data_IF_210321075469
#
_entry.id   IF_210321075469
#
_cell.length_a   1.000
_cell.length_b   1.000
_cell.length_c   1.000
_cell.angle_alpha   90.00
_cell.angle_beta   90.00
_cell.angle_gamma   90.00
#
_symmetry.space_group_name_H-M   'P 1'
#
loop_
_entity.id
_entity.type
_entity.pdbx_description
1 polymer ?
#
# COMPACT_ATOMS: atom_id res chain seq x y z
N UNK A 1 -54.41 -56.58 -6.97
CA UNK A 1 -53.60 -55.73 -6.73
C UNK A 1 -54.96 -54.68 -6.04
N UNK A 2 -55.23 -54.71 -4.56
CA UNK A 2 -55.87 -53.40 -4.20
C UNK A 2 -55.09 -52.57 -4.40
N UNK A 3 -56.09 -51.22 -4.91
CA UNK A 3 -55.50 -50.04 -4.64
C UNK A 3 -56.02 -49.42 -4.02
N UNK A 4 -54.97 -49.18 -3.14
CA UNK A 4 -55.25 -48.20 -1.71
C UNK A 4 -55.07 -46.82 -1.89
N UNK A 5 -56.15 -46.43 -2.38
CA UNK A 5 -57.24 -44.99 -2.30
C UNK A 5 -57.22 -44.66 -1.30
N UNK A 6 -55.68 -43.79 -1.00
CA UNK A 6 -55.47 -42.80 0.63
C UNK A 6 -56.41 -41.73 0.89
N UNK A 7 -57.71 -41.70 0.55
CA UNK A 7 -58.37 -40.83 1.18
C UNK A 7 -58.48 -40.75 2.91
N UNK A 8 -58.16 -39.88 3.41
CA UNK A 8 -57.98 -39.93 5.05
C UNK A 8 -57.84 -41.11 5.46
N UNK A 9 -56.48 -41.74 5.41
CA UNK A 9 -56.23 -42.99 6.13
C UNK A 9 -54.15 -42.17 6.98
N UNK A 10 -54.59 -42.23 7.91
CA UNK A 10 -52.80 -42.61 8.95
C UNK A 10 -52.25 -43.53 8.07
N UNK A 11 -50.79 -43.27 7.17
CA UNK A 11 -50.36 -43.86 6.43
C UNK A 11 -49.18 -44.15 7.65
N UNK A 12 -49.24 -45.36 8.01
CA UNK A 12 -48.10 -46.34 8.81
C UNK A 12 -48.12 -47.04 9.12
N UNK A 13 -46.23 -47.37 8.78
CA UNK A 13 -45.36 -49.16 8.14
C UNK A 13 -45.90 -49.10 6.39
N UNK A 14 -45.99 -48.32 5.72
CA UNK A 14 -46.29 -48.29 4.73
C UNK A 14 -44.53 -48.24 3.49
N UNK A 15 -44.15 -49.36 3.10
CA UNK A 15 -43.20 -49.94 2.41
C UNK A 15 -43.36 -49.57 0.95
N UNK A 16 -42.73 -48.88 -0.07
CA UNK A 16 -43.19 -48.16 -1.45
C UNK A 16 -41.77 -47.56 -2.46
N UNK A 17 -41.83 -47.91 -3.09
CA UNK A 17 -40.53 -46.95 -4.52
C UNK A 17 -41.52 -46.22 -4.99
N UNK A 18 -43.04 -45.86 -5.01
CA UNK A 18 -43.24 -45.24 -5.80
C UNK A 18 -43.67 -43.93 -5.02
N UNK A 19 -44.28 -42.93 -5.83
CA UNK A 19 -44.05 -41.43 -5.28
C UNK A 19 -45.18 -41.40 -4.06
N UNK A 20 -45.05 -40.69 -3.54
CA UNK A 20 -45.86 -39.90 -2.40
C UNK A 20 -47.52 -39.39 -3.08
N UNK A 21 -48.39 -39.64 -3.37
CA UNK A 21 -49.41 -38.60 -4.09
C UNK A 21 -50.08 -38.45 -2.74
N UNK A 22 -50.56 -37.41 -1.99
CA UNK A 22 -51.15 -36.60 -1.10
C UNK A 22 -52.40 -35.87 -1.44
N UNK A 23 -52.90 -35.74 -0.67
CA UNK A 23 -54.60 -34.17 -1.25
C UNK A 23 -53.50 -33.07 -1.45
N UNK A 24 -54.36 -32.35 -2.22
CA UNK A 24 -53.71 -30.47 -2.98
C UNK A 24 -52.45 -30.39 -1.59
N UNK A 25 -51.91 -30.19 -1.64
CA UNK A 25 -50.45 -29.62 -0.56
C UNK A 25 -50.60 -30.30 1.01
N UNK A 26 -49.62 -31.63 0.41
CA UNK A 26 -49.81 -32.33 1.87
C UNK A 26 -48.70 -31.62 2.42
N UNK A 27 -48.75 -31.50 4.10
CA UNK A 27 -47.74 -30.81 4.19
C UNK A 27 -46.69 -31.59 5.40
N UNK A 28 -45.27 -31.74 5.45
CA UNK A 28 -44.45 -32.16 5.83
C UNK A 28 -43.42 -31.72 7.56
N UNK A 29 -44.08 -32.16 8.35
CA UNK A 29 -43.93 -31.04 9.28
C UNK A 29 -42.30 -31.27 10.21
N UNK A 30 -42.09 -32.72 10.20
CA UNK A 30 -41.04 -33.23 10.46
C UNK A 30 -40.77 -34.59 9.77
N UNK A 31 -40.78 -34.88 8.01
CA UNK A 31 -40.13 -35.90 7.70
C UNK A 31 -39.08 -36.13 7.85
N UNK A 32 -38.53 -37.50 7.61
CA UNK A 32 -37.31 -37.86 7.93
C UNK A 32 -36.64 -38.66 6.64
N UNK A 33 -35.84 -37.91 6.06
CA UNK A 33 -35.23 -37.58 4.26
C UNK A 33 -33.67 -38.52 4.72
N UNK A 34 -33.57 -39.63 4.39
CA UNK A 34 -32.49 -40.42 4.58
C UNK A 34 -31.22 -40.01 3.39
N UNK A 35 -31.61 -40.22 1.92
CA UNK A 35 -30.66 -40.33 1.11
C UNK A 35 -30.64 -39.30 0.20
N UNK A 36 -31.76 -38.56 0.24
CA UNK A 36 -31.50 -36.90 -0.88
C UNK A 36 -32.89 -36.59 -1.07
N UNK A 37 -32.96 -35.16 -1.75
CA UNK A 37 -34.06 -34.69 -2.99
C UNK A 37 -33.65 -35.32 -4.17
N UNK A 38 -34.82 -35.98 -4.59
CA UNK A 38 -35.07 -36.38 -6.63
C UNK A 38 -35.60 -35.63 -7.32
N UNK A 39 -34.60 -35.22 -8.52
CA UNK A 39 -35.94 -34.53 -9.41
C UNK A 39 -36.83 -35.38 -10.33
N UNK A 40 -37.80 -34.69 -11.32
CA UNK A 40 -38.98 -35.83 -11.97
C UNK A 40 -38.52 -36.74 -12.10
N UNK A 41 -36.85 -36.93 -12.76
CA UNK A 41 -36.49 -38.26 -13.75
C UNK A 41 -35.38 -38.93 -12.76
N UNK A 42 -35.43 -38.68 -11.57
CA UNK A 42 -35.24 -39.42 -10.52
C UNK A 42 -33.57 -38.96 -10.40
N UNK A 43 -32.95 -38.07 -10.88
CA UNK A 43 -31.51 -37.67 -10.36
C UNK A 43 -31.35 -37.03 -9.23
N UNK A 44 -30.60 -37.24 -8.37
CA UNK A 44 -30.44 -36.39 -7.23
C UNK A 44 -29.96 -35.03 -7.60
N UNK A 45 -30.62 -34.50 -6.49
CA UNK A 45 -30.83 -32.39 -6.47
C UNK A 45 -29.84 -32.35 -5.35
N UNK A 46 -30.06 -32.65 -4.09
CA UNK A 46 -29.49 -32.94 -2.74
C UNK A 46 -29.15 -34.15 -2.49
N UNK A 47 -27.68 -34.83 -2.14
CA UNK A 47 -27.47 -35.69 -1.36
C UNK A 47 -27.25 -35.87 0.19
N UNK A 48 -27.92 -36.68 0.64
CA UNK A 48 -27.55 -36.60 1.76
C UNK A 48 -26.26 -38.22 2.20
N UNK A 49 -25.34 -37.69 3.34
CA UNK A 49 -24.45 -38.86 3.65
C UNK A 49 -24.45 -38.55 5.48
N UNK A 50 -25.40 -39.65 5.44
CA UNK A 50 -25.53 -39.34 7.28
C UNK A 50 -24.25 -40.13 7.80
N UNK A 51 -23.95 -39.45 9.16
CA UNK A 51 -22.42 -39.92 9.83
C UNK A 51 -23.46 -40.25 11.11
N UNK A 52 -23.14 -41.43 11.68
CA UNK A 52 -23.59 -41.95 12.69
C UNK A 52 -23.86 -41.68 14.02
N UNK A 53 -22.68 -40.63 14.63
CA UNK A 53 -22.49 -39.69 15.41
C UNK A 53 -22.56 -38.09 15.31
N UNK A 54 -23.16 -37.95 14.07
CA UNK A 54 -23.48 -36.08 13.72
C UNK A 54 -23.96 -35.40 14.37
N UNK A 55 -22.91 -34.33 15.05
CA UNK A 55 -23.26 -33.29 16.41
C UNK A 55 -23.84 -31.97 15.47
N UNK A 56 -23.24 -31.97 14.21
CA UNK A 56 -22.95 -30.57 13.95
C UNK A 56 -23.64 -30.77 12.50
N UNK A 57 -24.40 -29.79 11.45
CA UNK A 57 -25.12 -29.91 10.45
C UNK A 57 -25.44 -28.33 10.19
N UNK A 58 -25.89 -28.55 8.79
CA UNK A 58 -26.39 -27.32 8.13
C UNK A 58 -27.57 -26.95 8.33
N UNK A 59 -27.69 -25.79 8.97
CA UNK A 59 -29.18 -24.90 9.00
C UNK A 59 -29.62 -23.70 8.31
N UNK A 60 -30.67 -23.93 7.50
CA UNK A 60 -31.52 -23.11 6.48
C UNK A 60 -32.59 -22.06 7.30
N UNK A 61 -32.24 -20.57 6.87
CA UNK A 61 -33.38 -20.15 7.44
C UNK A 61 -33.74 -18.92 6.75
N UNK A 62 -35.20 -18.99 6.58
CA UNK A 62 -35.73 -18.46 6.05
C UNK A 62 -36.03 -17.10 6.35
N UNK A 63 -36.26 -15.91 5.84
CA UNK A 63 -36.17 -14.36 6.02
C UNK A 63 -37.28 -13.98 6.42
N UNK A 64 -37.46 -12.59 7.04
CA UNK A 64 -38.76 -11.69 7.32
C UNK A 64 -38.27 -10.85 5.84
N UNK A 65 -39.32 -9.96 5.74
CA UNK A 65 -38.94 -8.66 4.72
C UNK A 65 -37.69 -7.77 5.36
N UNK A 66 -37.28 -7.35 4.19
CA UNK A 66 -35.61 -6.65 4.79
C UNK A 66 -34.29 -7.01 4.59
N UNK A 67 -34.89 -8.84 5.50
CA UNK A 67 -33.59 -9.33 5.64
C UNK A 67 -32.91 -10.60 4.11
N UNK A 68 -31.70 -10.97 4.32
CA UNK A 68 -31.29 -12.23 3.52
C UNK A 68 -31.70 -13.57 4.55
N UNK A 69 -32.14 -14.47 3.39
CA UNK A 69 -32.48 -15.35 4.14
C UNK A 69 -30.75 -16.33 4.24
N UNK A 70 -30.66 -17.50 5.23
CA UNK A 70 -29.33 -17.37 5.98
C UNK A 70 -29.26 -19.46 6.13
N UNK A 71 -27.62 -19.25 5.07
CA UNK A 71 -27.09 -20.71 5.34
C UNK A 71 -26.16 -20.54 6.20
N UNK A 72 -26.03 -21.37 7.54
CA UNK A 72 -25.49 -21.39 8.79
C UNK A 72 -24.86 -22.85 9.42
N UNK A 73 -23.44 -23.02 10.11
CA UNK A 73 -23.20 -24.32 10.42
C UNK A 73 -23.73 -24.07 11.98
N UNK A 74 -24.41 -25.27 12.87
CA UNK A 74 -25.02 -25.09 13.80
C UNK A 74 -24.60 -26.81 14.30
N UNK A 75 -24.53 -26.75 16.12
CA UNK A 75 -24.34 -27.88 16.72
C UNK A 75 -24.04 -27.96 17.95
N UNK A 76 -23.34 -28.96 18.53
CA UNK A 76 -23.28 -28.79 19.82
C UNK A 76 -21.37 -28.38 20.28
N UNK A 77 -20.38 -28.86 19.27
CA UNK A 77 -19.33 -27.87 19.37
C UNK A 77 -18.88 -26.18 19.21
N UNK A 78 -18.40 -26.01 19.71
CA UNK A 78 -18.03 -24.62 19.80
C UNK A 78 -17.39 -23.56 18.87
N UNK A 79 -16.73 -24.43 17.88
CA UNK A 79 -15.98 -23.82 16.97
C UNK A 79 -16.03 -24.96 16.09
N UNK A 80 -17.68 -24.35 14.69
CA UNK A 80 -17.89 -24.91 13.96
C UNK A 80 -17.64 -23.87 12.69
N UNK A 81 -16.74 -24.77 11.71
CA UNK A 81 -16.47 -24.18 10.21
C UNK A 81 -17.38 -24.42 8.84
N UNK A 82 -17.18 -23.91 7.97
CA UNK A 82 -18.53 -24.61 6.82
C UNK A 82 -17.40 -25.02 5.29
N UNK A 83 -17.26 -25.64 4.58
CA UNK A 83 -16.91 -26.15 3.41
C UNK A 83 -17.92 -25.61 2.23
N UNK A 84 -17.34 -24.70 1.33
CA UNK A 84 -17.86 -24.95 -0.30
C UNK A 84 -16.98 -25.03 -1.38
N UNK A 85 -17.13 -26.20 -1.84
CA UNK A 85 -16.18 -26.67 -3.25
C UNK A 85 -16.74 -26.85 -4.16
N UNK A 86 -16.22 -26.64 -4.81
CA UNK A 86 -16.44 -27.44 -6.63
C UNK A 86 -15.83 -28.76 -6.60
N UNK A 87 -16.40 -29.67 -8.37
CA UNK A 87 -15.40 -30.64 -8.51
C UNK A 87 -15.05 -30.41 -9.44
N UNK A 88 -13.56 -31.32 -9.66
CA UNK A 88 -13.20 -30.58 -11.13
C UNK A 88 -12.43 -29.43 -11.29
N UNK A 89 -12.62 -28.98 -12.70
CA UNK A 89 -12.31 -27.85 -13.14
C UNK A 89 -13.11 -26.21 -13.39
N UNK A 90 -14.43 -26.66 -12.59
CA UNK A 90 -15.07 -25.65 -12.66
C UNK A 90 -15.67 -24.53 -11.07
N UNK A 91 -16.00 -23.63 -11.71
CA UNK A 91 -15.40 -22.57 -10.14
C UNK A 91 -16.68 -22.84 -9.49
N UNK A 92 -17.09 -21.97 -7.92
CA UNK A 92 -17.81 -21.33 -7.01
C UNK A 92 -17.84 -20.40 -7.87
N UNK A 93 -19.46 -19.93 -8.37
CA UNK A 93 -20.17 -18.17 -8.86
C UNK A 93 -20.98 -17.58 -7.57
N UNK A 94 -20.31 -16.52 -6.98
CA UNK A 94 -20.96 -15.71 -6.20
C UNK A 94 -21.61 -14.41 -7.47
N UNK A 95 -22.88 -14.35 -7.58
CA UNK A 95 -23.93 -13.69 -7.91
C UNK A 95 -24.14 -12.21 -7.00
N UNK A 96 -23.88 -11.24 -7.37
CA UNK A 96 -24.47 -9.69 -6.39
C UNK A 96 -25.59 -9.34 -7.43
N UNK A 97 -26.69 -8.97 -7.02
CA UNK A 97 -27.78 -7.89 -7.88
C UNK A 97 -27.36 -6.97 -8.14
N UNK A 98 -27.34 -5.94 -9.27
CA UNK A 98 -26.74 -4.71 -10.10
C UNK A 98 -27.13 -3.78 -9.39
N UNK A 99 -26.94 -3.43 -8.65
CA UNK A 99 -27.24 -1.72 -8.12
C UNK A 99 -25.63 -1.97 -7.81
N UNK A 100 -24.52 -0.45 -7.94
CA UNK A 100 -23.42 0.05 -7.50
C UNK A 100 -23.13 -0.12 -6.38
N UNK A 101 -24.23 -0.66 -5.35
CA UNK A 101 -24.16 -0.12 -3.87
C UNK A 101 -23.96 -1.26 -3.06
N UNK A 102 -24.06 -2.45 -3.74
CA UNK A 102 -23.88 -3.86 -2.78
C UNK A 102 -22.48 -4.65 -2.89
N UNK A 103 -21.42 -4.35 -2.69
CA UNK A 103 -20.28 -5.63 -2.93
C UNK A 103 -20.33 -6.48 -2.42
N UNK A 104 -19.01 -7.13 -2.78
CA UNK A 104 -18.94 -8.67 -2.34
C UNK A 104 -17.70 -8.09 -0.46
N UNK A 105 -18.57 -8.60 0.11
CA UNK A 105 -18.35 -8.75 1.49
C UNK A 105 -17.74 -9.99 1.75
N UNK A 106 -16.21 -9.84 2.47
CA UNK A 106 -15.82 -10.85 3.54
C UNK A 106 -15.76 -10.22 5.07
N UNK A 107 -16.31 -10.88 5.55
CA UNK A 107 -16.11 -10.36 7.30
C UNK A 107 -16.38 -11.30 8.44
N UNK A 108 -15.30 -10.93 9.64
CA UNK A 108 -14.78 -11.08 10.52
C UNK A 108 -15.37 -10.52 11.41
N UNK A 109 -14.92 -11.23 13.30
CA UNK A 109 -15.17 -10.90 14.54
C UNK A 109 -16.73 -11.43 14.51
N UNK A 110 -16.51 -10.95 16.17
CA UNK A 110 -17.87 -11.28 17.22
C UNK A 110 -19.67 -10.27 16.70
N UNK A 111 -19.25 -8.97 16.14
CA UNK A 111 -20.21 -8.44 15.34
C UNK A 111 -19.76 -8.29 14.01
N UNK A 112 -19.37 -8.90 13.19
CA UNK A 112 -18.71 -8.34 11.70
C UNK A 112 -18.09 -6.92 11.79
N UNK A 113 -17.03 -6.74 12.80
CA UNK A 113 -16.07 -5.80 13.10
C UNK A 113 -14.87 -5.57 12.05
N UNK A 114 -14.34 -6.69 11.23
CA UNK A 114 -13.85 -6.32 10.34
C UNK A 114 -14.43 -6.92 8.99
N UNK A 115 -13.95 -5.55 7.60
CA UNK A 115 -15.10 -5.75 6.74
C UNK A 115 -14.35 -5.46 5.87
N UNK A 116 -13.74 -6.46 5.03
CA UNK A 116 -13.28 -6.28 3.35
C UNK A 116 -14.15 -6.45 2.62
N UNK A 117 -14.66 -4.93 1.94
CA UNK A 117 -14.81 -5.04 0.37
C UNK A 117 -14.11 -4.74 -0.93
N UNK A 118 -14.81 -6.21 -1.72
CA UNK A 118 -14.84 -5.97 -3.53
C UNK A 118 -15.75 -5.24 -3.85
N UNK A 119 -15.26 -3.91 -4.07
CA UNK A 119 -16.40 -3.13 -4.86
C UNK A 119 -15.99 -3.74 -7.05
N UNK A 120 -17.00 -4.08 -6.48
CA UNK A 120 -16.59 -3.81 -8.23
C UNK A 120 -17.75 -2.93 -9.20
N UNK A 121 -16.90 -2.38 -10.37
CA UNK A 121 -17.31 -1.08 -11.13
C UNK A 121 -18.83 -1.97 -11.64
N UNK A 122 -19.94 -1.24 -12.01
CA UNK A 122 -21.09 -1.59 -12.70
C UNK A 122 -20.83 -1.39 -14.11
N UNK A 123 -20.24 -2.16 -14.81
CA UNK A 123 -19.61 -2.33 -16.29
C UNK A 123 -19.80 -3.55 -17.05
N UNK A 124 -20.38 -3.41 -18.84
CA UNK A 124 -19.85 -5.11 -18.52
C UNK A 124 -19.03 -5.56 -19.28
N UNK A 125 -17.90 -4.83 -18.99
CA UNK A 125 -16.59 -5.43 -19.23
C UNK A 125 -15.98 -6.11 -18.16
N UNK A 126 -15.46 -7.65 -18.93
CA UNK A 126 -14.93 -8.19 -17.65
C UNK A 126 -13.60 -7.70 -17.01
N UNK A 127 -13.29 -7.85 -15.84
CA UNK A 127 -12.13 -7.26 -15.12
C UNK A 127 -11.52 -8.67 -14.61
N UNK A 128 -10.33 -8.94 -14.92
CA UNK A 128 -9.48 -9.84 -14.01
C UNK A 128 -8.40 -9.79 -13.17
N UNK A 129 -8.76 -9.63 -12.20
CA UNK A 129 -8.09 -9.53 -10.76
C UNK A 129 -7.01 -10.59 -10.52
N UNK A 130 -5.68 -10.47 -10.82
CA UNK A 130 -4.98 -11.36 -10.91
C UNK A 130 -3.52 -11.63 -9.64
N UNK A 131 -4.03 -12.27 -8.24
CA UNK A 131 -3.35 -12.43 -6.89
C UNK A 131 -1.92 -12.76 -7.66
N UNK A 132 -0.80 -12.36 -6.90
CA UNK A 132 0.47 -12.98 -6.78
C UNK A 132 0.87 -13.87 -6.76
N UNK A 133 1.55 -15.00 -7.36
CA UNK A 133 1.80 -16.22 -6.80
C UNK A 133 2.45 -17.06 -5.55
N UNK A 134 3.52 -16.23 -5.32
CA UNK A 134 4.37 -16.67 -3.58
C UNK A 134 4.26 -15.96 -2.64
N UNK A 135 4.94 -14.69 -2.87
CA UNK A 135 5.25 -13.58 -1.71
C UNK A 135 4.44 -12.40 -2.10
N UNK A 136 3.82 -12.08 -2.59
CA UNK A 136 2.83 -11.12 -2.49
C UNK A 136 2.04 -10.17 -1.96
N UNK A 137 2.60 -9.10 -1.24
CA UNK A 137 1.79 -8.33 -0.59
C UNK A 137 0.29 -7.29 -1.29
N UNK A 138 -0.54 -7.39 -0.86
CA UNK A 138 -1.19 -6.60 -1.85
C UNK A 138 -1.44 -5.24 -0.59
N UNK A 139 -0.85 -4.40 -1.24
CA UNK A 139 0.50 -3.22 -0.80
C UNK A 139 -1.76 -2.19 -1.65
N UNK A 140 -1.29 -1.09 -0.23
CA UNK A 140 -1.98 0.05 -0.97
C UNK A 140 -1.20 1.08 -1.32
N UNK A 141 -1.95 1.65 -2.88
CA UNK A 141 -1.13 2.85 -3.61
C UNK A 141 -0.34 3.23 -3.11
N UNK A 142 -0.58 3.65 -1.54
CA UNK A 142 -0.03 4.96 -1.40
C UNK A 142 1.33 4.57 -0.53
N UNK A 143 1.59 3.00 -0.61
CA UNK A 143 2.85 2.18 0.49
C UNK A 143 4.02 2.72 -0.73
N UNK A 144 3.79 3.20 -2.25
CA UNK A 144 4.80 2.91 -3.00
C UNK A 144 5.18 4.18 -3.50
N UNK A 145 4.65 4.76 -2.90
CA UNK A 145 5.05 6.61 -3.09
C UNK A 145 5.78 7.65 -2.01
N UNK A 146 6.29 8.66 -2.78
CA UNK A 146 7.22 9.45 -1.88
C UNK A 146 6.19 10.22 -1.09
N UNK A 147 6.16 10.06 0.41
CA UNK A 147 5.33 10.70 1.51
C UNK A 147 6.07 12.11 1.59
N UNK A 148 5.75 13.27 2.21
CA UNK A 148 6.21 14.18 2.46
C UNK A 148 6.22 14.25 3.87
N UNK A 149 7.43 14.44 4.28
CA UNK A 149 7.76 14.31 5.91
C UNK A 149 7.56 15.49 6.70
N UNK A 150 7.94 16.43 6.06
CA UNK A 150 8.61 17.80 6.01
C UNK A 150 8.40 18.98 5.30
N UNK A 151 7.84 20.31 5.74
CA UNK A 151 8.10 21.34 5.05
C UNK A 151 8.91 22.67 5.81
N UNK A 152 9.78 23.09 5.45
CA UNK A 152 10.55 24.29 5.95
C UNK A 152 10.64 25.72 5.48
N UNK A 153 10.55 26.34 5.31
CA UNK A 153 10.17 27.70 5.27
C UNK A 153 11.74 28.30 5.69
N UNK A 154 12.44 29.56 4.99
CA UNK A 154 13.97 30.31 4.68
C UNK A 154 13.01 31.51 5.72
N UNK A 155 13.83 31.88 6.38
CA UNK A 155 13.11 33.05 6.62
C UNK A 155 14.75 34.03 7.35
N UNK A 156 15.31 34.23 6.65
CA UNK A 156 17.15 35.15 6.99
C UNK A 156 17.23 33.42 7.72
N UNK A 157 17.28 32.32 7.79
CA UNK A 157 17.93 31.62 8.50
C UNK A 157 19.12 30.67 7.72
N UNK A 158 20.50 30.97 9.19
CA UNK A 158 21.72 30.10 7.90
C UNK A 158 21.60 28.62 7.54
N UNK A 159 20.86 27.91 8.28
CA UNK A 159 20.41 26.36 8.16
C UNK A 159 19.22 26.31 8.26
N UNK A 160 19.15 25.30 7.27
CA UNK A 160 17.64 24.02 7.42
C UNK A 160 17.80 23.23 7.76
N UNK A 161 17.48 22.10 8.90
CA UNK A 161 17.27 21.28 9.72
C UNK A 161 16.22 20.14 9.51
N UNK A 162 16.73 19.15 8.85
CA UNK A 162 16.05 17.61 9.05
C UNK A 162 16.11 16.78 10.10
N UNK A 163 15.47 16.45 11.25
CA UNK A 163 16.06 15.43 12.01
C UNK A 163 15.07 13.67 12.29
N UNK A 164 15.56 13.30 12.78
CA UNK A 164 14.56 12.10 12.97
C UNK A 164 14.60 10.98 11.83
N UNK A 165 15.14 10.91 11.00
CA UNK A 165 15.57 10.19 9.91
C UNK A 165 15.85 9.01 9.58
N UNK A 166 14.50 8.44 10.00
CA UNK A 166 14.14 6.74 9.67
C UNK A 166 13.01 5.98 9.62
N UNK A 167 13.23 4.78 9.38
CA UNK A 167 12.01 4.16 8.78
C UNK A 167 11.96 4.10 6.88
N UNK A 168 12.24 4.84 6.10
CA UNK A 168 12.38 5.06 5.19
C UNK A 168 13.65 4.05 4.20
N UNK A 169 13.33 3.86 2.84
CA UNK A 169 14.56 3.57 2.42
C UNK A 169 15.27 4.33 1.70
N UNK A 170 14.51 5.18 1.04
CA UNK A 170 14.89 6.61 0.65
C UNK A 170 14.27 8.11 1.30
N UNK A 171 15.19 8.69 0.97
CA UNK A 171 14.62 10.12 1.45
C UNK A 171 14.80 11.14 -0.34
N UNK A 172 13.95 12.12 -0.19
CA UNK A 172 14.22 13.07 -0.84
C UNK A 172 14.02 14.44 -0.74
N UNK A 173 14.71 15.58 -0.63
CA UNK A 173 14.92 16.90 -1.04
C UNK A 173 14.80 17.50 -1.39
N UNK A 174 13.90 18.51 -1.53
CA UNK A 174 13.23 19.53 -2.67
C UNK A 174 13.54 20.85 -2.18
N UNK A 175 14.38 21.63 -3.09
CA UNK A 175 14.09 23.13 -2.54
C UNK A 175 13.96 23.73 -3.66
N UNK A 176 12.94 25.01 -3.22
CA UNK A 176 12.37 25.71 -4.24
C UNK A 176 12.52 27.05 -3.91
N UNK A 177 12.87 28.03 -4.80
CA UNK A 177 13.39 29.33 -5.05
C UNK A 177 13.97 30.00 -3.32
N UNK A 178 15.16 29.44 -3.45
CA UNK A 178 15.81 29.70 -2.29
C UNK A 178 17.15 30.73 -2.47
N UNK A 179 16.52 31.69 -1.49
CA UNK A 179 17.66 32.96 -2.08
C UNK A 179 18.93 33.20 -1.38
N UNK A 180 20.21 33.96 -1.57
CA UNK A 180 20.95 33.79 -0.53
C UNK A 180 21.34 35.26 -0.60
N UNK A 181 21.27 35.46 1.10
CA UNK A 181 21.47 36.85 1.68
C UNK A 181 22.94 37.69 1.39
N UNK A 182 24.10 36.26 0.77
CA UNK A 182 25.36 37.20 0.58
C UNK A 182 25.97 36.23 -1.01
N UNK A 183 26.21 37.40 -1.72
CA UNK A 183 26.70 37.21 -3.11
C UNK A 183 28.27 36.27 -2.89
N UNK A 184 28.17 35.20 -3.54
CA UNK A 184 29.14 34.07 -3.57
C UNK A 184 28.61 33.23 -3.07
N UNK A 185 27.49 33.40 -2.16
CA UNK A 185 27.67 32.14 -1.06
C UNK A 185 27.23 30.68 -1.87
N UNK A 186 27.95 29.28 -1.59
CA UNK A 186 27.74 28.36 -2.01
C UNK A 186 26.44 27.65 -1.30
N UNK A 187 25.46 26.98 -1.57
CA UNK A 187 24.41 26.27 -1.06
C UNK A 187 25.34 24.80 -1.02
N UNK A 188 25.21 24.34 -0.04
CA UNK A 188 25.78 23.02 0.66
C UNK A 188 24.74 21.66 1.90
N UNK A 189 24.86 20.70 1.43
CA UNK A 189 24.30 19.97 2.22
C UNK A 189 25.29 18.83 3.16
N UNK A 190 24.71 18.53 4.31
CA UNK A 190 25.43 17.95 5.43
C UNK A 190 24.73 16.50 6.16
N UNK A 191 25.22 16.10 6.64
CA UNK A 191 24.72 14.99 7.66
C UNK A 191 24.90 14.90 8.89
N UNK A 192 24.22 14.26 9.71
CA UNK A 192 24.62 14.18 10.83
C UNK A 192 24.21 12.30 11.54
N UNK A 193 25.03 11.73 12.39
CA UNK A 193 24.68 10.74 13.04
C UNK A 193 24.52 10.47 14.51
N UNK A 194 23.71 11.81 14.86
CA UNK A 194 23.50 12.12 16.48
C UNK A 194 22.53 13.11 16.30
N UNK A 195 21.45 12.91 15.41
CA UNK A 195 20.20 13.23 15.00
C UNK A 195 20.20 14.80 15.21
N UNK A 196 21.18 15.64 14.39
CA UNK A 196 21.14 17.02 14.59
C UNK A 196 22.53 17.57 15.45
N UNK A 197 22.78 16.88 16.54
CA UNK A 197 23.41 17.28 17.68
C UNK A 197 25.10 17.90 17.06
N UNK A 198 25.14 16.94 16.35
CA UNK A 198 26.64 17.33 15.51
C UNK A 198 26.90 17.05 14.29
N UNK A 199 27.32 17.72 13.34
CA UNK A 199 27.74 17.77 11.70
C UNK A 199 28.80 16.84 11.54
N UNK A 200 29.02 16.58 10.28
CA UNK A 200 30.04 15.50 10.15
C UNK A 200 31.05 16.74 9.58
N UNK A 201 32.38 16.85 10.30
CA UNK A 201 33.54 17.90 10.02
C UNK A 201 34.62 17.40 9.94
N UNK A 202 34.56 16.31 9.94
CA UNK A 202 36.21 15.65 9.02
C UNK A 202 36.45 15.10 8.08
N UNK A 203 36.89 15.42 7.02
CA UNK A 203 36.87 14.21 5.82
C UNK A 203 38.24 13.50 5.56
N UNK A 204 37.59 12.39 4.81
CA UNK A 204 36.50 12.59 3.78
C UNK A 204 35.47 11.93 4.45
N UNK A 205 34.38 12.87 4.64
CA UNK A 205 32.97 12.99 4.45
C UNK A 205 32.15 12.50 3.50
N UNK A 206 32.80 12.84 2.44
CA UNK A 206 31.76 12.74 1.64
C UNK A 206 32.64 12.49 0.13
N UNK A 207 32.01 12.00 -1.02
CA UNK A 207 33.15 11.40 -2.03
C UNK A 207 31.67 12.33 -3.20
N UNK A 208 32.12 13.15 -3.45
CA UNK A 208 31.64 13.87 -4.92
C UNK A 208 32.19 14.02 -6.06
N UNK A 209 31.29 13.84 -7.00
CA UNK A 209 31.65 14.10 -8.41
C UNK A 209 30.23 15.43 -9.13
N UNK A 210 30.85 16.08 -9.69
CA UNK A 210 30.07 17.12 -9.76
C UNK A 210 30.30 17.70 -11.46
N UNK A 211 29.38 17.62 -12.22
CA UNK A 211 28.95 18.93 -13.60
C UNK A 211 28.32 20.32 -13.17
N UNK A 212 29.58 21.23 -13.90
CA UNK A 212 28.71 22.48 -13.56
C UNK A 212 28.62 22.91 -15.54
N UNK A 213 27.23 23.38 -15.07
CA UNK A 213 27.24 24.41 -16.56
C UNK A 213 26.72 25.42 -16.29
N UNK A 214 27.53 26.10 -16.49
CA UNK A 214 27.36 27.92 -16.62
C UNK A 214 27.32 28.31 -17.65
N UNK A 215 26.10 28.73 -18.33
CA UNK A 215 26.25 29.45 -19.60
C UNK A 215 26.09 29.11 -20.90
N UNK A 216 26.97 28.66 -21.94
CA UNK A 216 27.70 28.07 -22.74
C UNK A 216 28.70 27.02 -22.37
N UNK A 217 29.45 26.97 -21.39
CA UNK A 217 30.48 26.55 -20.86
C UNK A 217 29.88 25.38 -20.01
N UNK A 218 30.27 23.99 -19.91
CA UNK A 218 30.57 22.88 -19.94
C UNK A 218 31.65 22.68 -18.85
N UNK A 219 31.78 22.88 -17.43
CA UNK A 219 32.98 22.38 -16.52
C UNK A 219 32.91 21.35 -15.89
N UNK A 220 32.92 20.08 -16.37
CA UNK A 220 33.42 18.62 -15.96
C UNK A 220 34.14 18.25 -14.77
N UNK A 221 33.96 18.86 -14.06
CA UNK A 221 34.86 18.34 -12.69
C UNK A 221 35.14 17.65 -12.21
N UNK A 222 35.80 16.65 -12.81
CA UNK A 222 35.81 14.92 -12.64
C UNK A 222 36.81 14.40 -11.28
N UNK A 223 37.06 15.59 -10.35
CA UNK A 223 38.08 15.47 -9.21
C UNK A 223 36.83 15.42 -7.97
N UNK A 224 36.77 13.86 -7.86
CA UNK A 224 36.71 13.40 -6.25
C UNK A 224 37.11 14.31 -5.19
N UNK A 225 36.52 15.20 -4.39
CA UNK A 225 37.19 16.23 -3.59
C UNK A 225 36.54 15.53 -2.27
N UNK A 226 37.46 15.40 -1.65
CA UNK A 226 37.15 14.51 -0.30
C UNK A 226 36.86 16.15 0.39
N UNK A 227 35.10 15.90 1.15
CA UNK A 227 34.94 17.70 1.35
C UNK A 227 34.03 16.86 3.07
N UNK A 228 33.73 18.21 3.69
CA UNK A 228 32.82 17.80 5.22
C UNK A 228 31.52 18.11 4.54
N UNK A 229 30.98 18.39 2.97
CA UNK A 229 29.69 19.12 3.13
C UNK A 229 29.67 18.55 1.41
N UNK A 230 28.57 18.23 1.38
CA UNK A 230 28.38 18.04 -0.62
C UNK A 230 27.65 19.71 -0.74
N UNK A 231 28.47 19.74 -2.20
CA UNK A 231 28.35 21.17 -2.51
C UNK A 231 27.16 21.53 -3.83
N UNK A 232 25.88 21.99 -3.49
CA UNK A 232 24.74 21.50 -4.28
C UNK A 232 25.06 22.80 -5.37
N UNK A 233 25.39 23.91 -5.27
CA UNK A 233 25.93 24.59 -6.24
C UNK A 233 26.60 25.74 -6.31
N UNK A 234 27.12 26.63 -7.11
CA UNK A 234 28.71 27.11 -6.98
C UNK A 234 28.52 28.80 -7.13
N UNK A 235 29.15 29.53 -5.87
CA UNK A 235 28.89 30.69 -6.18
C UNK A 235 27.17 31.61 -6.47
N UNK A 236 26.50 31.31 -5.35
CA UNK A 236 25.09 31.99 -5.65
C UNK A 236 24.87 33.73 -5.85
N UNK A 237 24.16 34.08 -6.53
CA UNK A 237 23.83 35.12 -6.41
C UNK A 237 22.48 35.64 -5.64
N UNK A 238 23.19 37.03 -4.93
CA UNK A 238 22.00 37.53 -4.05
C UNK A 238 21.75 38.68 -4.32
N UNK A 239 21.12 38.78 -5.96
CA UNK A 239 20.02 39.84 -6.75
C UNK A 239 18.75 38.57 -6.21
N UNK A 240 17.64 39.82 -6.00
CA UNK A 240 16.55 39.06 -5.55
C UNK A 240 15.75 38.29 -6.72
N UNK A 241 15.58 38.39 -7.81
CA UNK A 241 15.26 37.66 -8.65
C UNK A 241 16.01 36.43 -9.61
N UNK A 242 17.17 35.86 -8.36
CA UNK A 242 18.39 34.81 -8.80
C UNK A 242 18.01 34.26 -7.74
N UNK A 243 17.34 33.22 -8.14
CA UNK A 243 16.68 32.28 -7.11
C UNK A 243 17.17 30.62 -7.47
N UNK A 244 17.25 29.76 -6.75
CA UNK A 244 18.19 28.44 -6.65
C UNK A 244 16.72 27.40 -5.90
N UNK A 245 16.56 26.47 -6.75
CA UNK A 245 16.17 25.44 -7.09
C UNK A 245 16.32 24.17 -7.46
N UNK A 246 15.71 23.43 -6.92
CA UNK A 246 16.81 21.82 -6.90
C UNK A 246 16.07 20.65 -6.38
N UNK A 247 16.70 19.12 -6.24
CA UNK A 247 16.42 17.70 -5.51
C UNK A 247 17.56 17.34 -5.49
N UNK A 248 17.33 16.49 -4.34
CA UNK A 248 18.02 15.70 -4.10
C UNK A 248 17.42 14.08 -3.87
N UNK A 249 17.87 12.78 -4.41
CA UNK A 249 17.69 11.44 -3.50
C UNK A 249 18.94 11.39 -2.61
N UNK A 250 18.32 10.82 -1.57
CA UNK A 250 19.70 10.46 -0.61
C UNK A 250 18.99 8.68 -0.27
N UNK A 251 19.83 7.49 -1.14
CA UNK A 251 19.37 6.46 -0.61
C UNK A 251 20.54 5.85 0.51
N UNK A 252 20.21 4.50 1.02
CA UNK A 252 20.67 3.85 2.11
C UNK A 252 21.31 5.09 3.29
N UNK A 253 20.79 5.79 3.84
CA UNK A 253 20.83 6.47 4.76
C UNK A 253 20.85 5.85 6.20
N UNK A 254 19.94 4.89 6.40
CA UNK A 254 19.75 4.18 7.42
C UNK A 254 20.50 2.85 7.75
N UNK A 255 21.06 2.37 6.93
CA UNK A 255 21.34 1.08 6.74
C UNK A 255 22.89 1.00 7.99
N UNK A 256 23.05 0.14 8.36
CA UNK A 256 24.19 -0.45 9.37
C UNK A 256 25.39 -0.87 8.63
N UNK A 257 25.08 -1.76 7.92
CA UNK A 257 26.08 -2.52 7.41
C UNK A 257 26.02 -3.28 5.57
N UNK A 258 27.09 -2.22 5.12
CA UNK A 258 27.51 -2.54 3.86
C UNK A 258 27.34 -2.03 2.48
N UNK A 259 26.78 -0.95 2.76
CA UNK A 259 26.08 -0.06 1.61
C UNK A 259 26.63 1.34 2.04
N UNK A 260 27.53 1.77 1.36
CA UNK A 260 27.68 3.37 1.73
C UNK A 260 26.43 4.24 0.97
N UNK A 261 25.75 5.19 1.99
CA UNK A 261 24.81 6.36 1.13
C UNK A 261 25.09 7.21 0.37
N UNK A 262 24.40 7.08 -0.76
CA UNK A 262 24.09 7.73 -1.97
C UNK A 262 23.34 8.76 -1.96
N UNK A 263 23.96 9.84 -2.85
CA UNK A 263 23.27 10.44 -2.91
C UNK A 263 23.51 11.35 -4.15
N UNK A 264 22.40 11.96 -4.95
CA UNK A 264 22.08 12.31 -6.82
C UNK A 264 21.10 13.35 -7.04
N UNK A 265 21.29 14.23 -7.26
CA UNK A 265 20.41 15.63 -7.70
C UNK A 265 21.01 16.63 -8.46
N UNK A 266 20.10 17.37 -8.63
CA UNK A 266 20.50 18.78 -9.44
C UNK A 266 20.04 19.67 -8.75
N UNK A 267 20.52 20.94 -9.05
CA UNK A 267 20.41 22.06 -8.67
C UNK A 267 20.49 23.45 -10.12
N UNK A 268 19.49 23.57 -9.73
CA UNK A 268 19.13 24.88 -11.01
C UNK A 268 19.56 26.65 -10.28
N UNK A 269 20.74 27.24 -10.22
CA UNK A 269 21.27 28.59 -10.24
C UNK A 269 21.12 29.87 -10.84
N UNK A 270 21.67 30.94 -10.34
CA UNK A 270 22.25 32.03 -11.10
C UNK A 270 23.06 32.45 -10.07
N UNK A 271 24.84 32.47 -10.97
CA UNK A 271 25.65 32.68 -10.20
C UNK A 271 25.73 34.26 -10.00
N UNK A 272 26.77 34.20 -9.58
CA UNK A 272 27.65 36.04 -9.63
C UNK A 272 28.50 36.24 -10.10
N UNK A 273 28.15 37.55 -10.88
CA UNK A 273 29.05 38.28 -12.15
C UNK A 273 30.05 37.56 -13.53
N UNK A 274 29.42 37.81 -14.57
CA UNK A 274 28.12 38.11 -14.94
C UNK A 274 27.22 36.95 -14.51
N UNK A 275 26.28 37.28 -13.89
CA UNK A 275 25.24 36.65 -13.63
C UNK A 275 24.98 35.24 -14.35
N UNK A 276 24.88 34.42 -14.48
CA UNK A 276 25.06 33.51 -15.20
C UNK A 276 24.27 32.30 -14.70
N UNK A 277 23.32 31.83 -15.52
CA UNK A 277 22.27 30.59 -15.36
C UNK A 277 23.31 29.47 -14.98
N UNK A 278 23.10 29.09 -13.66
CA UNK A 278 23.96 27.59 -13.67
C UNK A 278 22.85 26.52 -13.20
N UNK A 279 23.15 25.52 -13.82
CA UNK A 279 23.13 23.77 -13.27
C UNK A 279 24.16 22.86 -13.17
N UNK A 280 24.00 22.33 -11.53
CA UNK A 280 24.80 21.33 -10.94
C UNK A 280 24.34 19.82 -10.92
N UNK A 281 24.51 18.96 -11.58
CA UNK A 281 24.41 17.65 -11.58
C UNK A 281 25.58 16.98 -10.40
N UNK A 282 25.10 15.87 -9.51
CA UNK A 282 26.10 15.66 -8.77
C UNK A 282 25.34 14.11 -8.31
N UNK A 283 26.62 13.28 -8.25
CA UNK A 283 26.66 12.07 -7.39
C UNK A 283 27.45 12.66 -6.34
N UNK A 284 27.32 11.84 -5.22
CA UNK A 284 28.16 11.69 -4.14
C UNK A 284 28.09 9.97 -3.21
N UNK A 285 28.94 9.76 -2.83
CA UNK A 285 29.45 8.74 -2.21
C UNK A 285 29.32 9.22 -0.99
N UNK A 286 28.58 8.77 0.14
CA UNK A 286 29.42 9.04 2.01
C UNK A 286 29.60 7.80 2.25
N UNK A 287 31.26 7.88 3.02
CA UNK A 287 31.35 6.45 3.81
C UNK A 287 31.62 7.03 5.10
N UNK A 288 30.37 6.60 6.03
CA UNK A 288 30.10 6.73 7.33
C UNK A 288 30.80 5.78 7.83
N UNK A 289 31.19 5.57 9.10
CA UNK A 289 31.07 4.32 10.21
C UNK A 289 29.70 4.18 10.95
N UNK A 290 28.36 4.87 10.22
CA UNK A 290 27.52 4.98 11.15
C UNK A 290 25.99 5.81 10.25
N UNK A 291 24.91 5.03 10.40
CA UNK A 291 23.46 5.79 9.74
C UNK A 291 23.73 7.51 10.13
N UNK A 292 23.01 7.83 8.85
CA UNK A 292 22.47 9.26 8.92
C UNK A 292 21.39 9.06 8.86
N UNK A 293 20.93 9.85 10.44
CA UNK A 293 19.57 10.28 11.14
C UNK A 293 19.22 11.75 11.17
N UNK A 294 19.89 12.34 10.17
CA UNK A 294 19.24 13.90 10.33
C UNK A 294 20.45 14.37 9.78
N UNK A 295 19.59 15.67 8.84
CA UNK A 295 20.56 16.47 7.66
C UNK A 295 20.70 17.79 7.56
N UNK A 296 21.14 18.58 7.09
CA UNK A 296 20.69 19.93 7.07
C UNK A 296 21.43 20.81 5.62
N UNK A 297 20.54 21.68 5.06
CA UNK A 297 21.24 22.74 4.03
C UNK A 297 21.72 23.85 4.68
N UNK A 298 22.60 24.37 4.07
CA UNK A 298 22.99 25.57 4.43
C UNK A 298 24.20 26.79 3.74
N UNK A 299 24.04 27.91 3.61
CA UNK A 299 24.93 28.59 2.65
C UNK A 299 26.44 28.30 3.60
N UNK A 300 27.49 28.71 2.43
CA UNK A 300 28.59 28.62 2.79
C UNK A 300 29.22 30.04 3.90
N UNK A 301 28.52 31.07 3.28
CA UNK A 301 28.56 32.56 4.22
C UNK A 301 27.10 32.82 4.07
N UNK A 302 26.89 33.74 4.91
CA UNK A 302 25.29 34.49 5.16
C UNK A 302 24.35 33.79 5.67
N UNK A 303 23.17 34.20 5.19
CA UNK A 303 21.86 33.00 5.63
C UNK A 303 20.94 32.63 4.30
N UNK A 304 20.34 32.17 4.07
CA UNK A 304 19.15 31.82 3.75
C UNK A 304 17.99 32.96 3.27
N UNK A 305 17.92 33.71 2.94
CA UNK A 305 17.14 34.78 2.96
C UNK A 305 15.45 34.48 2.98
N UNK A 306 14.90 33.97 1.91
CA UNK A 306 13.16 33.17 1.42
C UNK A 306 14.08 32.02 0.71
N UNK A 307 12.17 31.18 0.99
CA UNK A 307 12.46 29.89 -0.22
C UNK A 307 12.19 28.51 0.54
N UNK A 308 11.68 27.46 0.21
CA UNK A 308 11.31 26.34 1.01
C UNK A 308 11.83 25.44 0.36
N UNK A 309 11.84 24.75 1.81
CA UNK A 309 12.88 23.06 1.72
C UNK A 309 11.61 21.88 1.63
N UNK A 310 11.37 20.76 1.51
CA UNK A 310 10.80 20.10 1.48
C UNK A 310 11.68 18.65 1.80
N UNK A 311 11.09 17.89 2.29
CA UNK A 311 11.42 16.67 2.57
C UNK A 311 10.85 15.50 2.50
N UNK A 312 10.70 14.29 1.93
CA UNK A 312 9.73 13.08 1.73
C UNK A 312 10.21 12.20 1.89
N UNK A 313 10.00 10.93 1.98
CA UNK A 313 10.35 9.58 2.20
C UNK A 313 9.88 8.60 1.42
N UNK A 314 10.37 7.41 1.22
CA UNK A 314 9.86 6.50 -0.02
C UNK A 314 9.78 4.94 1.44
N UNK A 315 8.71 4.63 1.50
CA UNK A 315 8.54 3.32 2.36
C UNK A 315 8.94 2.35 1.27
#
# INVERSE_FOLDING_TARGET
MVSNNAVNTTLSGQSGTGAFTGNLSPSLTTPRVINGLYDVNANSMFSFSPVTSAVNNLNIINSITGQPPQLTAVGADPNIGMYLASKGSYQITLFGALDGTNPLLLVNGTGYQHVTAFNFANTSAVRNVTFQDADGTVSYLTDRDWVRLGTANASNSATITFTGLTGYTNYMLVWDSLFAGTNGATLAFQGSINNGSSWLSTAPAYYQQSCFYTGATVSAGSDITTLTSAVLSSSLSNIGTNVCGGSLVLANLSLTTGSRPTAVGMTQYVNTTPTIAGMNYWFQIRDPGSPVNAIRIFMSTGVIVSGTVQIYGMK
#
